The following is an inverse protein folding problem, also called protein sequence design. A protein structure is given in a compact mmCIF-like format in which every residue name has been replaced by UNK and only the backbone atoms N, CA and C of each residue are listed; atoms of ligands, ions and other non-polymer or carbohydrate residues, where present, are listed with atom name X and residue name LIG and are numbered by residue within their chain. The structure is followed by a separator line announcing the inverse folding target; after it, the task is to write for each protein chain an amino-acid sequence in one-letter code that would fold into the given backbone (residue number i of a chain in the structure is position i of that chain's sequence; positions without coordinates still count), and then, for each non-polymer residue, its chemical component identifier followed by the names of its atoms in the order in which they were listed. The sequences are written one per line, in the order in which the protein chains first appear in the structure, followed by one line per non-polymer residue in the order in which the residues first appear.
data_IF_408240698777
#
_entry.id   IF_408240698777
#
_cell.length_a   1.000
_cell.length_b   1.000
_cell.length_c   1.000
_cell.angle_alpha   90.00
_cell.angle_beta   90.00
_cell.angle_gamma   90.00
#
_symmetry.space_group_name_H-M   'P 1'
#
loop_
_entity.id
_entity.type
_entity.pdbx_description
1 polymer ?
#
# COMPACT_ATOMS: atom_id res chain seq x y z
N UNK A 1 20.67 -35.53 8.84
CA UNK A 1 20.18 -35.72 7.25
C UNK A 1 18.69 -36.21 7.15
N UNK A 2 18.39 -35.19 6.04
CA UNK A 2 16.95 -35.47 5.67
C UNK A 2 16.25 -34.16 6.07
N UNK A 3 15.99 -33.34 5.19
CA UNK A 3 15.03 -32.02 4.76
C UNK A 3 13.72 -32.38 4.74
N UNK A 4 13.22 -31.98 5.66
CA UNK A 4 11.40 -31.50 5.67
C UNK A 4 11.21 -30.27 4.86
N UNK A 5 11.97 -29.45 4.15
CA UNK A 5 11.63 -28.27 3.10
C UNK A 5 11.17 -28.24 1.79
N UNK A 6 11.37 -29.21 1.75
CA UNK A 6 10.59 -29.34 0.42
C UNK A 6 8.89 -29.26 -0.35
N UNK A 7 8.08 -29.53 1.24
CA UNK A 7 6.72 -30.00 1.11
C UNK A 7 6.18 -27.84 0.74
N UNK A 8 6.71 -27.44 1.78
CA UNK A 8 6.58 -25.97 2.17
C UNK A 8 6.49 -24.97 0.42
N UNK A 9 7.90 -25.19 -0.63
CA UNK A 9 7.68 -24.73 -1.66
C UNK A 9 7.11 -25.40 -2.83
N UNK A 10 6.65 -26.58 -2.83
CA UNK A 10 6.01 -27.39 -3.82
C UNK A 10 3.90 -26.85 -3.72
N UNK A 11 4.05 -26.62 -2.24
CA UNK A 11 2.36 -26.54 -2.14
C UNK A 11 2.06 -24.88 -2.69
N UNK A 12 3.05 -23.80 -2.56
CA UNK A 12 3.00 -22.36 -2.35
C UNK A 12 3.20 -22.82 -4.42
N UNK A 13 4.13 -23.01 -5.03
CA UNK A 13 4.06 -23.65 -6.30
C UNK A 13 3.00 -23.64 -6.78
N UNK A 14 1.89 -24.80 -6.66
CA UNK A 14 0.56 -25.16 -7.02
C UNK A 14 -0.08 -24.20 -7.00
N UNK A 15 -0.40 -23.29 -5.82
CA UNK A 15 -1.56 -22.43 -5.29
C UNK A 15 -0.68 -21.08 -6.16
N UNK A 16 0.48 -21.02 -7.03
CA UNK A 16 0.64 -19.81 -7.73
C UNK A 16 -0.14 -19.26 -8.95
N UNK A 17 -0.93 -20.36 -9.23
CA UNK A 17 -1.71 -20.38 -10.24
C UNK A 17 -3.15 -20.44 -9.95
N UNK A 18 -3.55 -21.08 -9.04
CA UNK A 18 -4.68 -20.62 -7.76
C UNK A 18 -5.34 -19.60 -7.80
N UNK A 19 -6.77 -19.59 -7.16
CA UNK A 19 -7.60 -18.52 -6.89
C UNK A 19 -7.29 -18.13 -5.52
N UNK A 20 -6.48 -18.68 -4.44
CA UNK A 20 -6.15 -18.86 -3.08
C UNK A 20 -5.20 -18.54 -2.66
N UNK A 21 -5.04 -17.35 -1.57
CA UNK A 21 -3.85 -16.66 -1.01
C UNK A 21 -3.00 -17.54 0.22
N UNK A 22 -2.44 -18.42 -0.29
CA UNK A 22 -1.96 -19.40 0.66
C UNK A 22 -1.02 -19.14 1.53
N UNK A 23 0.29 -18.14 0.96
CA UNK A 23 1.38 -18.01 1.31
C UNK A 23 1.79 -17.60 2.73
N UNK A 24 0.66 -16.78 3.16
CA UNK A 24 0.75 -15.88 4.75
C UNK A 24 0.62 -16.89 5.65
N UNK A 25 -0.41 -17.79 5.67
CA UNK A 25 -0.36 -18.32 7.48
C UNK A 25 -0.69 -19.83 6.85
N UNK A 26 -0.92 -21.08 8.08
CA UNK A 26 -1.38 -22.33 8.62
C UNK A 26 -2.57 -22.38 8.66
N UNK A 27 -3.20 -21.02 8.44
CA UNK A 27 -4.61 -20.77 9.53
C UNK A 27 -6.01 -21.25 8.24
N UNK A 28 -6.59 -22.78 8.94
CA UNK A 28 -8.00 -22.65 8.13
C UNK A 28 -8.66 -22.09 8.33
N UNK A 29 -9.70 -21.00 7.77
CA UNK A 29 -10.85 -20.33 7.78
C UNK A 29 -10.51 -19.06 8.03
N UNK A 30 -9.51 -18.56 7.19
CA UNK A 30 -10.01 -16.66 6.73
C UNK A 30 -10.44 -16.87 5.44
N UNK A 31 -11.38 -15.42 5.74
CA UNK A 31 -12.45 -15.13 4.12
C UNK A 31 -11.69 -14.49 3.48
N UNK A 32 -11.60 -15.20 2.19
CA UNK A 32 -11.00 -14.48 0.96
C UNK A 32 -10.92 -13.02 1.42
N UNK A 33 -12.10 -12.12 1.34
CA UNK A 33 -11.85 -10.80 1.40
C UNK A 33 -11.54 -10.09 2.03
N UNK A 34 -11.03 -10.66 3.29
CA UNK A 34 -10.36 -10.38 4.59
C UNK A 34 -8.21 -10.17 3.90
N UNK A 35 -8.29 -11.26 3.86
CA UNK A 35 -6.87 -12.11 3.11
C UNK A 35 -6.58 -11.00 2.08
N UNK A 36 -7.49 -10.44 0.93
CA UNK A 36 -6.96 -9.68 0.02
C UNK A 36 -6.82 -8.15 0.35
N UNK A 37 -7.66 -7.71 1.16
CA UNK A 37 -7.32 -6.44 1.83
C UNK A 37 -6.30 -6.24 2.92
N UNK A 38 -6.05 -7.78 3.74
CA UNK A 38 -4.67 -7.45 4.34
C UNK A 38 -3.72 -6.89 3.39
N UNK A 39 -3.57 -8.38 2.11
CA UNK A 39 -2.26 -8.26 1.01
C UNK A 39 -1.92 -6.70 0.56
N UNK A 40 -3.28 -6.04 -0.02
CA UNK A 40 -3.11 -4.84 -0.30
C UNK A 40 -2.66 -3.89 0.40
N UNK A 41 -2.89 -3.93 1.79
CA UNK A 41 -2.39 -2.70 2.68
C UNK A 41 -1.07 -3.35 2.99
N UNK A 42 -0.36 -4.59 3.23
CA UNK A 42 1.12 -4.85 3.10
C UNK A 42 1.95 -4.39 2.23
N UNK A 43 0.84 -4.77 0.42
CA UNK A 43 1.82 -3.86 -0.46
C UNK A 43 2.08 -2.49 -0.09
N UNK A 44 0.72 -1.83 0.20
CA UNK A 44 1.25 -0.35 0.15
C UNK A 44 1.98 0.30 1.47
N UNK A 45 2.00 -0.80 2.74
CA UNK A 45 2.79 -0.41 3.49
C UNK A 45 4.21 -0.82 2.90
N UNK A 46 4.42 -2.10 2.44
CA UNK A 46 6.27 -1.84 2.06
C UNK A 46 7.05 -0.94 0.94
N UNK A 47 5.61 -0.40 0.22
CA UNK A 47 6.02 0.66 -0.60
C UNK A 47 6.14 2.07 0.22
N UNK A 48 5.22 2.22 1.03
CA UNK A 48 5.33 3.56 2.16
C UNK A 48 7.04 3.77 2.97
N UNK A 49 7.41 2.25 3.79
CA UNK A 49 8.97 2.33 4.12
C UNK A 49 9.71 2.71 3.09
N UNK A 50 9.55 1.94 2.26
CA UNK A 50 11.09 2.17 0.94
C UNK A 50 10.51 3.46 0.60
N UNK A 51 9.70 3.96 0.28
CA UNK A 51 9.75 5.50 -0.21
C UNK A 51 10.36 6.27 1.19
N UNK A 52 9.97 6.03 2.50
CA UNK A 52 10.63 7.05 3.62
C UNK A 52 12.17 6.46 3.65
N UNK A 53 12.56 5.14 3.46
CA UNK A 53 13.96 4.69 3.31
C UNK A 53 15.05 5.30 2.13
N UNK A 54 13.74 6.03 0.81
CA UNK A 54 14.26 6.63 -0.49
C UNK A 54 14.50 7.81 -0.21
N UNK A 55 14.18 8.94 0.84
CA UNK A 55 13.86 10.05 1.26
C UNK A 55 15.25 10.94 1.04
N UNK A 56 15.60 11.85 1.34
CA UNK A 56 16.96 12.62 1.78
C UNK A 56 17.48 12.42 2.50
N UNK A 57 17.38 11.67 3.42
CA UNK A 57 17.77 11.56 5.16
C UNK A 57 18.35 10.10 4.93
N UNK A 58 17.72 9.52 4.18
CA UNK A 58 17.97 7.42 3.63
C UNK A 58 18.98 6.93 3.52
N UNK A 59 18.65 6.09 2.53
CA UNK A 59 19.90 5.06 1.35
C UNK A 59 20.08 6.23 0.59
N UNK A 60 19.62 7.18 0.08
CA UNK A 60 19.83 8.28 -0.82
C UNK A 60 20.93 9.21 -0.56
N UNK A 61 20.86 9.46 0.31
CA UNK A 61 22.23 10.10 1.24
C UNK A 61 23.80 9.56 1.14
N UNK A 62 23.82 8.06 1.52
CA UNK A 62 24.81 7.22 1.11
C UNK A 62 25.07 7.11 -0.34
N UNK A 63 24.31 6.41 -0.93
CA UNK A 63 24.23 6.58 -2.40
C UNK A 63 24.78 7.83 -2.95
N UNK A 64 23.93 9.17 -2.94
CA UNK A 64 24.52 10.28 -3.44
C UNK A 64 26.21 11.00 -3.64
N UNK A 65 27.08 10.68 -2.28
CA UNK A 65 28.63 10.39 -2.27
C UNK A 65 29.06 9.31 -3.25
N UNK A 66 28.09 8.37 -3.60
CA UNK A 66 29.23 7.34 -4.82
C UNK A 66 28.44 7.87 -5.97
N UNK A 67 27.25 7.88 -6.83
CA UNK A 67 26.76 8.72 -7.76
C UNK A 67 26.64 9.67 -8.09
N UNK A 68 27.47 10.43 -7.82
CA UNK A 68 27.54 12.06 -7.68
C UNK A 68 27.58 12.93 -8.95
N UNK A 69 28.16 11.79 -10.01
CA UNK A 69 27.72 12.34 -11.52
C UNK A 69 27.01 12.04 -12.08
N UNK A 70 26.18 10.89 -11.98
CA UNK A 70 24.72 10.69 -12.33
C UNK A 70 23.92 11.17 -11.83
N UNK A 71 24.05 12.05 -10.57
CA UNK A 71 22.87 12.79 -10.27
C UNK A 71 23.22 13.93 -11.04
N UNK A 72 24.37 14.59 -10.91
CA UNK A 72 25.05 16.23 -11.32
C UNK A 72 24.48 16.46 -12.61
N UNK A 73 24.65 15.07 -13.78
CA UNK A 73 24.24 14.71 -15.11
C UNK A 73 22.81 14.82 -15.17
N UNK A 74 21.66 14.34 -14.05
CA UNK A 74 20.18 14.49 -14.24
C UNK A 74 19.78 15.85 -13.57
N UNK A 75 20.63 16.39 -12.71
CA UNK A 75 19.96 18.06 -12.01
C UNK A 75 20.13 18.86 -13.07
N UNK A 76 21.24 18.54 -14.28
CA UNK A 76 21.63 19.27 -15.16
C UNK A 76 20.57 19.64 -15.87
N UNK A 77 19.90 18.11 -16.78
CA UNK A 77 19.02 18.01 -17.60
C UNK A 77 17.49 18.56 -16.89
N UNK A 78 16.92 18.52 -15.78
CA UNK A 78 16.27 18.88 -14.95
C UNK A 78 15.90 20.89 -14.57
N UNK A 79 17.23 21.34 -15.04
CA UNK A 79 17.84 22.67 -14.56
C UNK A 79 17.04 23.71 -13.32
N UNK A 80 17.57 21.93 -12.46
CA UNK A 80 16.86 22.35 -11.04
C UNK A 80 18.08 22.87 -9.87
N UNK A 81 18.84 24.26 -10.78
CA UNK A 81 19.92 24.78 -9.63
C UNK A 81 19.97 23.99 -8.30
N UNK A 82 20.17 24.76 -7.32
CA UNK A 82 20.70 24.75 -5.99
C UNK A 82 19.72 23.50 -5.25
N UNK A 83 18.88 23.62 -5.49
CA UNK A 83 17.54 22.52 -4.75
C UNK A 83 17.45 21.11 -5.55
N UNK A 84 18.71 20.36 -6.53
CA UNK A 84 18.35 19.52 -7.10
C UNK A 84 18.41 18.45 -6.31
N UNK A 85 19.32 17.71 -5.08
CA UNK A 85 19.09 16.81 -3.85
C UNK A 85 17.74 16.62 -4.10
N UNK A 86 16.94 17.54 -3.61
CA UNK A 86 15.69 17.45 -2.83
C UNK A 86 14.75 17.01 -3.58
N UNK A 87 14.72 17.54 -5.38
CA UNK A 87 14.22 17.34 -6.38
C UNK A 87 14.18 15.30 -6.72
N UNK A 88 15.81 15.05 -6.47
CA UNK A 88 16.22 13.74 -6.57
C UNK A 88 15.41 12.66 -5.74
N UNK A 89 15.29 13.12 -4.24
CA UNK A 89 14.51 12.25 -3.63
C UNK A 89 13.11 12.36 -3.50
N UNK A 90 12.54 13.32 -4.16
CA UNK A 90 11.43 13.22 -4.35
C UNK A 90 10.98 12.81 -5.56
N UNK A 91 11.82 13.09 -7.06
CA UNK A 91 11.44 11.46 -7.79
C UNK A 91 11.91 10.28 -7.56
N UNK A 92 12.45 9.93 -6.88
CA UNK A 92 12.30 8.98 -6.24
C UNK A 92 11.57 8.15 -5.53
N UNK A 93 10.93 9.05 -4.80
CA UNK A 93 9.21 8.59 -4.28
C UNK A 93 8.57 8.19 -5.37
N UNK A 94 8.39 9.67 -6.45
CA UNK A 94 7.54 8.92 -7.48
C UNK A 94 7.65 7.56 -8.09
N UNK A 95 9.03 7.48 -8.41
CA UNK A 95 9.16 6.32 -9.21
C UNK A 95 8.86 5.03 -8.15
N UNK A 96 8.72 5.34 -6.85
CA UNK A 96 8.00 4.50 -6.12
C UNK A 96 6.85 4.03 -5.76
N UNK A 97 6.04 5.05 -5.89
CA UNK A 97 4.56 5.54 -5.40
C UNK A 97 3.38 5.18 -7.20
N UNK A 98 4.30 5.59 -8.45
CA UNK A 98 3.66 5.90 -9.28
C UNK A 98 3.28 4.57 -9.93
N UNK A 99 4.23 3.34 -9.98
CA UNK A 99 3.07 2.03 -10.36
C UNK A 99 2.43 1.45 -9.48
N UNK A 100 2.21 1.65 -8.53
CA UNK A 100 1.68 1.49 -7.23
C UNK A 100 -0.34 2.12 -7.63
N UNK A 101 0.16 3.33 -7.87
CA UNK A 101 -1.02 4.19 -8.44
C UNK A 101 -1.51 3.62 -9.41
N UNK A 102 -1.30 3.69 -10.42
CA UNK A 102 -1.13 2.87 -11.75
C UNK A 102 -2.51 1.66 -11.82
N UNK A 103 -1.65 0.73 -11.04
CA UNK A 103 -1.77 -0.39 -10.30
C UNK A 103 -3.15 -0.70 -10.05
N UNK A 104 -3.68 0.29 -8.75
CA UNK A 104 -4.62 0.60 -8.10
C UNK A 104 -5.62 0.91 -9.19
N UNK A 105 -5.35 2.41 -9.91
CA UNK A 105 -6.16 2.81 -10.62
C UNK A 105 -7.20 2.26 -11.95
N UNK A 106 -5.91 0.93 -12.42
CA UNK A 106 -6.34 0.06 -13.74
C UNK A 106 -7.54 -1.02 -12.87
N UNK A 107 -7.49 -1.35 -11.39
CA UNK A 107 -8.20 -2.29 -10.91
C UNK A 107 -9.08 -1.73 -10.48
N UNK A 108 -9.44 -0.49 -10.14
CA UNK A 108 -10.42 0.15 -9.70
C UNK A 108 -11.70 -0.30 -11.11
N UNK A 109 -11.10 0.45 -12.89
CA UNK A 109 -11.52 0.41 -13.63
C UNK A 109 -12.31 -1.20 -13.98
N UNK A 110 -11.38 -1.44 -13.88
CA UNK A 110 -12.09 -3.25 -14.14
C UNK A 110 -13.00 -4.15 -12.89
N UNK A 111 -13.12 -3.47 -11.53
CA UNK A 111 -14.28 -3.22 -10.61
C UNK A 111 -14.89 -2.87 -10.86
N UNK A 112 -15.45 -1.33 -11.77
CA UNK A 112 -16.39 -0.60 -11.77
C UNK A 112 -17.69 -1.60 -11.92
N UNK A 113 -18.60 -1.00 -11.16
CA UNK A 113 -20.09 -1.63 -11.31
C UNK A 113 -20.00 -3.09 -10.95
N UNK A 114 -19.55 -3.52 -10.17
CA UNK A 114 -19.50 -5.24 -9.79
C UNK A 114 -20.13 -5.11 -8.80
N UNK A 115 -21.43 -5.39 -8.42
CA UNK A 115 -21.96 -5.80 -7.36
C UNK A 115 -22.16 -7.02 -6.10
N UNK A 116 -21.48 -7.86 -6.98
CA UNK A 116 -21.01 -9.17 -6.28
C UNK A 116 -20.04 -9.57 -6.29
N UNK A 117 -19.03 -10.40 -5.11
CA UNK A 117 -18.03 -11.35 -5.59
C UNK A 117 -17.78 -12.25 -5.29
N UNK A 118 -19.18 -12.56 -6.22
CA UNK A 118 -19.08 -14.10 -6.78
C UNK A 118 -18.86 -14.09 -8.37
N UNK A 119 -19.05 -12.75 -9.04
CA UNK A 119 -18.83 -12.44 -10.45
C UNK A 119 -17.89 -12.87 -10.40
N UNK A 120 -17.25 -13.61 -12.27
CA UNK A 120 -15.47 -13.33 -12.48
C UNK A 120 -14.55 -12.26 -11.88
N UNK A 121 -15.39 -11.00 -12.00
CA UNK A 121 -14.51 -9.85 -11.56
C UNK A 121 -14.31 -9.70 -10.30
N UNK A 122 -15.15 -10.27 -9.74
CA UNK A 122 -14.88 -10.29 -7.92
C UNK A 122 -14.10 -11.48 -7.66
N UNK A 123 -13.84 -12.42 -8.62
CA UNK A 123 -13.15 -13.60 -7.99
C UNK A 123 -11.51 -13.10 -8.56
N UNK A 124 -11.49 -12.31 -10.04
CA UNK A 124 -10.21 -11.87 -10.07
C UNK A 124 -9.76 -10.95 -8.83
N UNK A 125 -10.41 -10.04 -8.03
CA UNK A 125 -10.31 -9.27 -7.11
C UNK A 125 -9.58 -9.72 -6.19
N UNK A 126 -10.33 -11.11 -5.47
CA UNK A 126 -9.96 -11.69 -4.16
C UNK A 126 -8.98 -12.40 -4.47
N UNK A 127 -8.77 -13.08 -5.68
CA UNK A 127 -7.74 -14.28 -6.61
C UNK A 127 -6.59 -14.07 -7.39
N UNK A 128 -6.29 -14.47 -7.87
CA UNK A 128 -4.98 -14.18 -9.20
C UNK A 128 -3.63 -13.47 -8.82
N UNK A 129 -3.67 -13.69 -6.82
CA UNK A 129 -1.88 -12.48 -6.70
C UNK A 129 -0.95 -12.91 -7.38
N UNK A 130 -0.63 -13.98 -7.97
CA UNK A 130 0.52 -13.94 -8.71
C UNK A 130 0.84 -13.18 -10.20
N UNK A 131 -0.43 -13.27 -10.76
CA UNK A 131 -0.48 -12.74 -11.99
C UNK A 131 -0.31 -11.18 -11.62
N UNK A 132 -1.29 -10.37 -10.48
CA UNK A 132 -1.18 -9.53 -9.86
C UNK A 132 0.17 -8.95 -9.67
N UNK A 133 0.86 -9.42 -8.43
CA UNK A 133 2.50 -9.39 -8.59
C UNK A 133 3.47 -9.36 -9.50
N UNK A 134 3.26 -10.08 -10.81
CA UNK A 134 3.94 -10.34 -11.93
C UNK A 134 3.46 -8.96 -12.77
N UNK A 135 2.22 -8.38 -12.62
CA UNK A 135 2.25 -7.48 -13.25
C UNK A 135 2.74 -6.21 -12.73
N UNK A 136 2.66 -6.29 -11.22
CA UNK A 136 2.97 -4.37 -10.49
C UNK A 136 4.83 -4.89 -10.32
N UNK A 137 5.71 -5.95 -10.44
CA UNK A 137 6.87 -6.05 -11.02
C UNK A 137 6.98 -5.66 -12.30
N UNK A 138 6.17 -5.88 -13.32
CA UNK A 138 6.40 -5.38 -14.69
C UNK A 138 6.22 -3.96 -14.83
N UNK A 139 5.44 -3.09 -14.40
CA UNK A 139 4.54 -1.65 -13.88
C UNK A 139 6.03 -1.30 -13.63
N UNK A 140 6.75 -1.84 -12.03
CA UNK A 140 7.73 -1.28 -11.55
C UNK A 140 9.26 -0.76 -12.56
N UNK A 141 9.42 -2.19 -13.13
CA UNK A 141 10.41 -2.28 -14.51
C UNK A 141 10.34 -1.18 -15.20
N UNK A 142 9.06 -1.16 -15.92
CA UNK A 142 8.38 0.02 -17.03
C UNK A 142 8.78 1.24 -16.53
N UNK A 143 8.59 1.49 -15.05
CA UNK A 143 8.51 2.93 -14.81
C UNK A 143 10.23 3.33 -14.44
N UNK A 144 10.76 2.60 -14.39
CA UNK A 144 12.19 2.47 -14.37
C UNK A 144 13.05 2.71 -15.80
N UNK A 145 12.58 2.46 -16.55
CA UNK A 145 13.07 2.02 -17.89
C UNK A 145 12.07 3.46 -18.59
N UNK A 146 10.82 4.22 -18.29
CA UNK A 146 10.54 5.12 -19.25
C UNK A 146 11.17 7.08 -18.61
N UNK A 147 11.86 7.53 -19.02
CA UNK A 147 12.53 8.82 -18.19
C UNK A 147 11.52 9.78 -18.31
N UNK A 148 10.60 9.43 -19.17
CA UNK A 148 9.48 10.55 -19.27
C UNK A 148 8.67 11.14 -17.84
N UNK A 149 9.07 10.22 -16.91
CA UNK A 149 8.34 10.81 -15.61
C UNK A 149 8.96 11.85 -15.62
N UNK A 150 10.22 12.43 -15.57
CA UNK A 150 11.03 13.52 -15.15
C UNK A 150 10.23 14.93 -15.96
N UNK A 151 9.92 14.34 -17.26
CA UNK A 151 9.33 16.01 -18.08
C UNK A 151 8.39 16.39 -17.31
N UNK A 152 7.25 15.21 -16.76
CA UNK A 152 5.21 15.27 -16.50
C UNK A 152 5.54 15.33 -14.89
N UNK A 153 7.02 15.59 -14.17
CA UNK A 153 6.73 15.44 -12.89
C UNK A 153 6.12 16.71 -11.82
N UNK A 154 5.78 17.66 -12.84
CA UNK A 154 4.59 18.98 -12.37
C UNK A 154 3.53 18.38 -12.00
N UNK A 155 2.99 18.04 -13.28
CA UNK A 155 1.38 17.56 -13.44
C UNK A 155 1.04 16.30 -12.42
N UNK A 156 2.16 15.45 -12.20
CA UNK A 156 1.94 14.25 -11.21
C UNK A 156 2.15 14.60 -10.21
N UNK A 157 2.68 15.92 -9.24
CA UNK A 157 2.63 16.92 -8.61
C UNK A 157 1.80 17.21 -8.18
N UNK A 158 1.05 18.57 -8.97
CA UNK A 158 -0.61 18.68 -8.68
C UNK A 158 -1.37 17.16 -8.28
N UNK A 159 -1.95 16.37 -8.96
CA UNK A 159 -2.53 15.23 -9.30
C UNK A 159 -1.84 14.89 -7.33
N UNK A 160 -0.77 14.38 -7.28
CA UNK A 160 -0.75 14.15 -6.23
C UNK A 160 -1.25 15.04 -4.68
N UNK A 161 -1.13 16.42 -4.99
CA UNK A 161 -1.85 17.11 -3.88
C UNK A 161 -3.31 17.13 -4.08
N UNK A 162 -3.71 17.38 -5.24
CA UNK A 162 -5.45 16.84 -5.09
C UNK A 162 -5.49 15.30 -4.42
N UNK A 163 -5.32 14.22 -4.88
CA UNK A 163 -5.33 13.13 -4.19
C UNK A 163 -4.85 13.02 -2.70
N UNK A 164 -4.13 13.59 -2.31
CA UNK A 164 -4.04 13.65 -0.83
C UNK A 164 -4.48 14.48 0.02
N UNK A 165 -5.55 15.69 -0.25
CA UNK A 165 -6.37 16.37 0.34
C UNK A 165 -7.54 15.76 0.72
N UNK A 166 -7.88 14.77 -0.73
CA UNK A 166 -8.82 13.78 -0.56
C UNK A 166 -8.70 12.61 0.45
N UNK A 167 -7.57 12.38 0.68
CA UNK A 167 -7.06 11.20 1.56
C UNK A 167 -7.33 11.51 2.76
N UNK A 168 -6.78 12.82 3.18
CA UNK A 168 -6.56 13.29 4.38
C UNK A 168 -8.20 13.43 4.98
N UNK A 169 -9.01 13.89 3.94
CA UNK A 169 -10.81 13.95 4.05
C UNK A 169 -11.37 12.64 4.33
N UNK A 170 -10.82 11.62 3.87
CA UNK A 170 -11.71 10.16 3.94
C UNK A 170 -11.33 9.81 5.46
N UNK A 171 -10.06 9.58 5.32
CA UNK A 171 -9.50 9.56 6.63
C UNK A 171 -10.22 10.05 7.92
N UNK A 172 -10.67 11.46 7.86
CA UNK A 172 -11.13 12.11 8.93
C UNK A 172 -12.23 11.65 9.32
N UNK A 173 -12.98 11.37 8.08
CA UNK A 173 -14.53 11.02 8.14
C UNK A 173 -14.68 9.13 8.73
N UNK A 174 -13.39 8.52 8.41
CA UNK A 174 -13.06 7.20 8.99
C UNK A 174 -12.66 7.53 10.51
N UNK A 175 -11.82 8.15 11.29
CA UNK A 175 -11.70 8.38 12.24
C UNK A 175 -12.53 8.42 13.05
N UNK A 176 -13.43 9.91 12.59
CA UNK A 176 -14.68 9.76 13.67
C UNK A 176 -15.52 8.68 13.45
N UNK A 177 -16.04 7.70 12.50
CA UNK A 177 -17.23 6.79 13.07
C UNK A 177 -16.39 5.76 13.70
N UNK A 178 -14.72 4.99 13.70
CA UNK A 178 -13.89 4.87 15.11
C UNK A 178 -14.16 5.35 16.29
N UNK A 179 -14.53 6.55 15.70
CA UNK A 179 -13.97 6.87 17.40
C UNK A 179 -15.81 6.99 18.45
N UNK A 180 -16.84 6.94 17.62
CA UNK A 180 -17.89 6.72 17.79
C UNK A 180 -18.41 5.36 18.26
N UNK A 181 -17.64 4.41 17.41
CA UNK A 181 -18.14 3.06 17.64
C UNK A 181 -17.06 2.89 18.83
N UNK A 182 -15.55 3.22 19.07
CA UNK A 182 -14.97 2.73 19.93
C UNK A 182 -15.72 3.25 21.29
N UNK A 183 -16.53 4.60 21.44
CA UNK A 183 -17.18 5.05 22.60
C UNK A 183 -18.02 4.19 22.98
N UNK A 184 -19.22 3.59 21.73
CA UNK A 184 -20.40 3.12 21.90
C UNK A 184 -19.98 1.43 22.50
N UNK A 185 -18.93 1.39 22.65
CA UNK A 185 -18.31 -0.35 22.96
C UNK A 185 -17.76 -0.13 24.67
N UNK A 186 -17.26 1.17 24.90
CA UNK A 186 -16.79 1.37 26.21
C UNK A 186 -18.11 1.75 26.99
N UNK A 187 -19.48 2.70 26.55
CA UNK A 187 -20.08 2.82 27.37
C UNK A 187 -21.05 1.29 27.33
N UNK A 188 -21.41 0.64 26.72
CA UNK A 188 -21.54 -0.95 26.91
C UNK A 188 -21.02 -1.37 27.81
N UNK A 189 -19.72 -1.16 27.96
CA UNK A 189 -18.59 -2.49 28.85
C UNK A 189 -18.93 -1.78 30.11
N UNK A 190 -18.79 -0.62 30.19
CA UNK A 190 -19.02 0.80 31.21
C UNK A 190 -20.43 0.34 32.19
N UNK A 191 -21.59 0.22 31.44
CA UNK A 191 -23.07 0.28 32.13
C UNK A 191 -22.67 -1.49 32.69
N UNK A 192 -21.92 -2.26 32.19
CA UNK A 192 -22.07 -3.84 32.58
C UNK A 192 -20.89 -3.61 33.55
N UNK A 193 -20.54 -2.74 34.34
CA UNK A 193 -19.22 -2.94 35.32
C UNK A 193 -20.03 -2.71 36.24
N UNK A 194 -19.47 -3.94 37.41
CA UNK A 194 -20.02 -3.83 38.30
C UNK A 194 -19.74 -1.84 39.69
N UNK A 195 -18.85 -1.74 39.47
CA UNK A 195 -18.70 -0.12 39.54
C UNK A 195 -19.69 0.98 39.22
N UNK A 196 -20.22 0.99 37.75
CA UNK A 196 -21.14 2.01 37.24
C UNK A 196 -22.49 1.98 37.85
N UNK A 197 -23.11 0.69 38.04
CA UNK A 197 -23.88 -0.09 38.96
C UNK A 197 -23.79 0.94 40.01
N UNK A 198 -22.98 0.39 40.81
CA UNK A 198 -22.92 0.85 42.28
C UNK A 198 -22.99 2.59 41.89
N UNK A 199 -22.00 3.23 41.53
CA UNK A 199 -22.15 4.79 41.13
C UNK A 199 -23.25 5.01 40.95
N UNK A 200 -24.59 4.47 40.34
CA UNK A 200 -26.03 4.91 39.62
C UNK A 200 -26.89 4.36 40.96
N UNK A 201 -26.26 3.24 42.12
CA UNK A 201 -27.25 3.00 43.38
C UNK A 201 -26.81 4.23 44.43
N UNK A 202 -25.78 4.71 44.78
CA UNK A 202 -25.01 5.68 45.33
C UNK A 202 -25.72 6.85 45.32
N UNK A 203 -25.98 7.19 43.90
CA UNK A 203 -26.51 8.96 43.22
C UNK A 203 -28.23 8.98 43.75
N UNK A 204 -28.78 7.95 44.25
CA UNK A 204 -30.40 8.23 44.47
C UNK A 204 -30.06 8.28 46.20
#
# INVERSE_FOLDING_TARGET
MGFQATGWLCRCMSCACGPLPCCISPCKNVRESTTTRLLYTIILFVVVVLSLLSHESGWMGKIYSQFQEDLDNFCSKLNAGTGCRRLAGFIAIYRLCFPLFVFHFLMTFLMAGVSSSQTIRGKIHNGFWFWKILFLVLLYILAYSFPVLEKWTKIWMIIGIIGGLMFVYIQHITLIDFAYEINGIWHAKAAKSVGFAVCKFVSV
#
